data_IF_113947973759
#
_entry.id   IF_113947973759
#
_cell.length_a   1.000
_cell.length_b   1.000
_cell.length_c   1.000
_cell.angle_alpha   90.00
_cell.angle_beta   90.00
_cell.angle_gamma   90.00
#
_symmetry.space_group_name_H-M   'P 1'
#
loop_
_entity.id
_entity.type
_entity.pdbx_description
1 polymer ?
#
# COMPACT_ATOMS: atom_id res chain seq x y z
N UNK A 1 -4.48 -25.12 17.26
CA UNK A 1 -4.66 -24.47 16.45
C UNK A 1 -3.15 -23.94 15.86
N UNK A 2 -2.84 -23.18 14.84
CA UNK A 2 -1.73 -23.22 14.42
C UNK A 2 -2.28 -21.76 13.08
N UNK A 3 -1.39 -21.25 13.05
CA UNK A 3 -1.37 -19.89 12.23
C UNK A 3 -0.69 -20.49 10.54
N UNK A 4 -1.47 -21.03 9.74
CA UNK A 4 -0.99 -21.48 8.32
C UNK A 4 -0.85 -20.13 7.20
N UNK A 5 0.24 -20.67 6.47
CA UNK A 5 0.64 -19.35 5.18
C UNK A 5 0.55 -19.85 3.96
N UNK A 6 -0.19 -19.24 3.41
CA UNK A 6 -0.36 -19.42 2.12
C UNK A 6 0.03 -18.34 1.16
N UNK A 7 0.00 -18.33 -0.53
CA UNK A 7 0.46 -17.20 -1.40
C UNK A 7 -0.63 -16.56 -1.57
N UNK A 8 -0.51 -15.42 -1.74
CA UNK A 8 -1.35 -14.11 -1.67
C UNK A 8 -2.34 -14.53 -3.10
N UNK A 9 -3.34 -14.24 -3.25
CA UNK A 9 -4.17 -14.34 -4.53
C UNK A 9 -4.87 -12.47 -5.09
N UNK A 10 -5.06 -12.37 -6.08
CA UNK A 10 -5.72 -10.90 -5.81
C UNK A 10 -7.08 -10.79 -5.14
N UNK A 11 -7.90 -11.87 -4.77
CA UNK A 11 -8.68 -11.41 -4.28
C UNK A 11 -8.29 -11.37 -2.47
N UNK A 12 -7.18 -11.22 -2.11
CA UNK A 12 -6.67 -10.89 -0.69
C UNK A 12 -6.48 -9.34 -0.75
N UNK A 13 -6.18 -8.91 -1.90
CA UNK A 13 -6.03 -7.52 -1.82
C UNK A 13 -6.82 -6.39 -0.80
N UNK A 14 -7.82 -6.63 -1.09
CA UNK A 14 -9.00 -6.08 -0.04
C UNK A 14 -8.51 -6.32 1.33
N UNK A 15 -8.46 -7.45 1.81
CA UNK A 15 -8.02 -7.83 2.85
C UNK A 15 -7.29 -7.31 3.21
N UNK A 16 -5.85 -7.55 2.94
CA UNK A 16 -4.62 -6.70 2.67
C UNK A 16 -4.69 -5.02 3.19
N UNK A 17 -5.30 -4.46 2.33
CA UNK A 17 -5.87 -3.43 2.72
C UNK A 17 -6.33 -2.93 4.02
N UNK A 18 -7.47 -3.46 4.50
CA UNK A 18 -8.12 -3.45 5.29
C UNK A 18 -7.10 -3.44 6.63
N UNK A 19 -6.01 -4.63 7.03
CA UNK A 19 -5.53 -5.22 8.13
C UNK A 19 -4.56 -3.97 8.38
N UNK A 20 -4.21 -3.54 6.97
CA UNK A 20 -3.23 -2.10 6.77
C UNK A 20 -3.78 -0.78 7.71
N UNK A 21 -4.84 -0.66 7.38
CA UNK A 21 -5.66 0.42 7.62
C UNK A 21 -5.66 0.21 9.34
N UNK A 22 -6.16 -0.98 9.91
CA UNK A 22 -6.64 -0.82 11.50
C UNK A 22 -4.71 -0.55 12.07
N UNK A 23 -4.42 -1.34 11.47
CA UNK A 23 -2.53 -1.41 12.65
C UNK A 23 -1.46 -0.03 12.38
N UNK A 24 -1.92 0.11 10.74
CA UNK A 24 -0.56 1.18 10.45
C UNK A 24 -1.75 2.84 11.23
N UNK A 25 -0.43 3.72 11.65
CA UNK A 25 -0.44 4.94 12.06
C UNK A 25 -0.48 5.77 10.68
N UNK A 26 -1.16 6.06 9.49
CA UNK A 26 -0.83 6.92 8.66
C UNK A 26 -1.10 8.34 8.65
N UNK A 27 -0.99 8.86 10.24
CA UNK A 27 -0.83 10.46 10.53
C UNK A 27 1.01 10.78 9.45
N UNK A 28 1.95 9.80 10.17
CA UNK A 28 3.16 9.85 9.29
C UNK A 28 3.04 10.81 7.85
N UNK A 29 2.37 9.95 7.12
CA UNK A 29 1.84 10.25 5.85
C UNK A 29 1.38 11.80 5.35
N UNK A 30 0.05 11.70 6.47
CA UNK A 30 -0.73 12.86 6.22
C UNK A 30 -1.19 13.31 7.76
N UNK A 31 -2.23 14.80 7.71
CA UNK A 31 -3.08 15.18 8.48
C UNK A 31 -4.39 15.03 7.97
N UNK A 32 -4.95 13.99 6.82
CA UNK A 32 -6.12 13.55 6.92
C UNK A 32 -6.85 12.73 8.07
N UNK A 33 -7.82 12.74 8.34
CA UNK A 33 -8.53 12.04 9.43
C UNK A 33 -10.15 11.16 8.74
N UNK A 34 -9.98 11.50 7.65
CA UNK A 34 -11.49 10.91 6.95
C UNK A 34 -10.85 9.30 6.75
N UNK A 35 -11.50 8.73 7.49
CA UNK A 35 -11.23 6.74 7.21
C UNK A 35 -11.13 6.67 5.61
N UNK A 36 -12.21 7.23 4.88
CA UNK A 36 -12.00 6.73 2.94
C UNK A 36 -11.06 7.32 2.26
N UNK A 37 -10.72 8.93 2.84
CA UNK A 37 -9.34 9.10 2.26
C UNK A 37 -8.09 8.58 2.92
N UNK A 38 -7.99 8.09 4.06
CA UNK A 38 -7.04 6.71 4.82
C UNK A 38 -6.61 5.34 3.97
N UNK A 39 -8.44 5.05 4.17
CA UNK A 39 -8.06 4.15 3.40
C UNK A 39 -7.91 3.95 1.65
N UNK A 40 -8.17 4.83 0.68
CA UNK A 40 -7.75 5.36 -0.51
C UNK A 40 -6.03 5.33 -0.36
N UNK A 41 -5.55 6.15 0.45
CA UNK A 41 -4.02 6.15 0.91
C UNK A 41 -3.83 5.24 1.19
N UNK A 42 -4.27 3.90 1.60
CA UNK A 42 -3.37 2.97 1.91
C UNK A 42 -3.43 1.77 0.81
N UNK A 43 -4.69 1.99 0.35
CA UNK A 43 -4.73 1.37 -1.36
C UNK A 43 -3.38 1.57 -2.03
N UNK A 44 -3.23 3.10 -2.04
CA UNK A 44 -2.35 3.53 -3.01
C UNK A 44 -0.61 3.07 -2.29
N UNK A 45 -0.41 2.96 -1.61
CA UNK A 45 0.77 2.57 -1.38
C UNK A 45 1.12 0.84 -1.40
N UNK A 46 -0.23 -0.46 -0.92
CA UNK A 46 -0.17 -1.47 -1.24
C UNK A 46 -0.34 -1.81 -2.61
N UNK A 47 -0.60 -0.89 -3.72
CA UNK A 47 -0.75 -1.04 -4.62
C UNK A 47 0.80 -1.46 -5.16
N UNK A 48 1.39 -0.06 -4.98
CA UNK A 48 2.73 0.21 -5.22
C UNK A 48 3.39 -1.23 -4.74
N UNK A 49 3.82 -2.06 -3.41
CA UNK A 49 4.42 -2.62 -2.84
C UNK A 49 3.77 -3.99 -3.56
N UNK A 50 2.77 -3.86 -3.81
CA UNK A 50 2.00 -5.37 -4.16
C UNK A 50 2.58 -5.64 -5.79
N UNK A 51 3.00 -4.33 -6.69
CA UNK A 51 3.26 -4.22 -8.21
C UNK A 51 5.02 -4.76 -7.96
N UNK A 52 5.71 -4.12 -7.00
CA UNK A 52 6.98 -4.65 -6.94
C UNK A 52 6.88 -5.69 -6.37
N UNK A 53 6.65 -6.46 -5.14
CA UNK A 53 6.78 -7.18 -4.78
C UNK A 53 6.85 -8.65 -5.49
N UNK A 54 7.91 -9.51 -5.14
CA UNK A 54 8.42 -10.61 -5.88
C UNK A 54 7.42 -12.00 -5.22
N UNK A 55 7.51 -11.62 -3.49
CA UNK A 55 6.57 -12.70 -2.94
C UNK A 55 5.53 -11.61 -1.98
N UNK A 56 4.41 -12.41 -1.87
CA UNK A 56 3.66 -12.16 -0.91
C UNK A 56 3.03 -13.41 -0.39
N UNK A 57 2.69 -13.54 1.51
CA UNK A 57 2.28 -14.74 2.15
C UNK A 57 1.39 -13.64 2.72
N UNK A 58 0.39 -14.84 2.66
CA UNK A 58 -0.84 -14.38 3.53
C UNK A 58 -0.69 -15.62 5.10
N UNK A 59 -1.03 -15.02 6.23
CA UNK A 59 -1.22 -15.95 7.25
C UNK A 59 -2.66 -15.69 7.79
N UNK A 60 -3.12 -16.82 8.03
CA UNK A 60 -4.45 -16.87 8.21
C UNK A 60 -4.70 -18.07 9.85
N UNK A 61 -5.69 -17.73 10.30
CA UNK A 61 -6.42 -18.25 11.85
C UNK A 61 -7.69 -18.38 11.53
N UNK A 62 -8.01 -19.62 11.37
CA UNK A 62 -9.43 -20.09 11.09
C UNK A 62 -10.37 -19.03 10.20
N UNK A 63 -9.61 -19.71 8.85
CA UNK A 63 -10.19 -18.73 7.67
C UNK A 63 -9.80 -17.68 7.55
N UNK A 64 -9.41 -16.78 8.67
CA UNK A 64 -9.55 -15.26 8.94
C UNK A 64 -8.18 -14.73 8.45
N UNK A 65 -7.32 -13.93 8.03
CA UNK A 65 -6.31 -13.37 7.56
C UNK A 65 -6.21 -12.31 8.66
N UNK A 66 -4.89 -13.06 9.37
CA UNK A 66 -4.34 -12.24 10.26
C UNK A 66 -3.02 -11.59 10.19
N UNK A 67 -2.51 -11.58 9.00
CA UNK A 67 -1.42 -11.40 8.95
C UNK A 67 -1.02 -10.94 7.50
N UNK A 68 0.32 -10.77 6.88
CA UNK A 68 0.27 -10.53 5.48
C UNK A 68 2.00 -10.14 5.49
N UNK A 69 2.80 -10.84 4.60
CA UNK A 69 4.25 -10.74 4.36
C UNK A 69 4.37 -10.40 3.09
N UNK A 70 5.05 -9.34 2.86
CA UNK A 70 4.90 -8.39 1.79
C UNK A 70 6.82 -8.62 1.25
N UNK A 71 7.41 -9.15 0.37
CA UNK A 71 9.08 -9.11 -0.15
C UNK A 71 9.70 -8.74 -1.43
N UNK A 72 10.32 -8.52 -1.69
CA UNK A 72 10.81 -7.97 -2.81
C UNK A 72 12.43 -8.69 -2.59
N UNK A 73 12.55 -9.89 -3.61
CA UNK A 73 14.15 -10.30 -3.97
C UNK A 73 14.85 -10.15 -5.18
N UNK A 74 16.01 -9.84 -5.43
CA UNK A 74 17.01 -9.58 -6.44
C UNK A 74 17.06 -10.82 -7.43
N UNK A 75 16.70 -11.56 -6.89
CA UNK A 75 16.97 -13.03 -7.32
C UNK A 75 16.15 -13.85 -8.64
N UNK A 76 14.73 -12.82 -7.98
CA UNK A 76 13.83 -13.48 -8.62
C UNK A 76 13.13 -12.28 -9.40
N UNK A 77 12.91 -12.32 -10.75
CA UNK A 77 11.87 -11.54 -11.65
C UNK A 77 10.02 -11.82 -11.59
N UNK A 78 10.29 -12.49 -11.26
CA UNK A 78 8.43 -13.08 -11.27
C UNK A 78 7.75 -11.93 -10.18
N UNK A 79 6.62 -12.10 -10.29
CA UNK A 79 5.83 -10.83 -9.90
C UNK A 79 5.01 -11.61 -8.72
N UNK A 80 5.11 -11.32 -7.59
CA UNK A 80 3.87 -11.84 -6.44
C UNK A 80 2.58 -12.28 -6.97
N UNK A 81 2.56 -10.87 -7.55
CA UNK A 81 0.87 -11.20 -8.01
C UNK A 81 0.51 -10.51 -9.74
N UNK A 82 0.17 -11.39 -10.39
CA UNK A 82 -0.50 -10.82 -11.63
C UNK A 82 -1.19 -9.69 -11.34
N UNK A 83 -1.18 -9.01 -11.31
CA UNK A 83 -1.54 -7.31 -11.10
C UNK A 83 -1.06 -5.50 -11.65
N UNK A 84 -2.04 -5.73 -12.63
CA UNK A 84 -2.06 -4.50 -13.12
C UNK A 84 -2.44 -3.03 -11.86
N UNK A 85 -1.48 -2.69 -11.31
CA UNK A 85 -1.72 -1.60 -10.47
C UNK A 85 -2.28 -0.67 -11.14
N UNK A 86 -1.86 -0.13 -11.80
CA UNK A 86 -1.75 1.43 -13.31
C UNK A 86 -3.21 1.68 -12.77
N UNK A 87 -4.40 0.82 -13.21
CA UNK A 87 -5.42 1.29 -13.07
C UNK A 87 -5.93 1.98 -11.74
N UNK A 88 -5.50 0.86 -10.70
CA UNK A 88 -5.95 1.22 -9.46
C UNK A 88 -5.73 2.25 -9.09
N UNK A 89 -4.61 2.65 -9.24
CA UNK A 89 -3.40 3.74 -8.80
C UNK A 89 -4.39 5.18 -9.72
N UNK A 90 -4.40 5.17 -10.93
CA UNK A 90 -4.82 6.25 -11.21
C UNK A 90 -6.73 6.50 -10.86
N UNK A 91 -7.30 5.49 -10.55
CA UNK A 91 -8.30 5.41 -10.03
C UNK A 91 -8.76 6.27 -8.63
N UNK A 92 -7.78 5.36 -7.98
CA UNK A 92 -7.25 6.39 -6.12
C UNK A 92 -6.94 7.69 -6.22
N UNK A 93 -5.97 7.96 -6.87
CA UNK A 93 -5.37 9.12 -7.20
C UNK A 93 -6.82 10.30 -7.92
N UNK A 94 -7.30 9.92 -8.52
CA UNK A 94 -8.72 10.70 -9.11
C UNK A 94 -9.93 11.00 -7.77
N UNK A 95 -10.16 9.34 -7.43
CA UNK A 95 -10.85 9.74 -5.87
C UNK A 95 -10.36 10.54 -4.75
N UNK A 96 -8.92 10.62 -4.78
CA UNK A 96 -8.35 11.43 -3.33
C UNK A 96 -8.53 13.07 -4.38
N UNK A 97 -8.54 13.29 -5.13
CA UNK A 97 -8.86 14.50 -5.86
C UNK A 97 -10.17 15.62 -5.56
N UNK A 98 -10.88 14.20 -5.19
CA UNK A 98 -12.17 14.88 -5.11
C UNK A 98 -12.86 15.25 -3.75
N UNK A 99 -11.97 15.64 -3.07
CA UNK A 99 -11.94 15.95 -1.52
C UNK A 99 -10.89 16.99 -1.12
N UNK A 100 -11.62 17.98 -0.08
CA UNK A 100 -10.04 19.05 0.57
C UNK A 100 -8.78 17.67 1.24
N UNK A 101 -9.51 16.91 1.72
CA UNK A 101 -8.70 15.81 2.58
C UNK A 101 -8.13 15.19 1.29
N UNK A 102 -8.79 14.93 0.77
CA UNK A 102 -7.80 13.52 -0.13
C UNK A 102 -6.96 14.56 -1.15
N UNK A 103 -7.10 15.66 -1.82
CA UNK A 103 -6.03 16.67 -2.16
C UNK A 103 -4.84 17.28 -1.43
N UNK A 104 -5.12 17.31 -0.07
CA UNK A 104 -4.04 17.04 1.16
C UNK A 104 -3.25 16.18 1.11
N UNK A 105 -3.36 14.47 1.32
CA UNK A 105 -2.88 13.76 1.07
C UNK A 105 -1.93 13.89 -0.32
N UNK A 106 -2.67 14.27 -1.76
CA UNK A 106 -1.98 14.21 -2.65
C UNK A 106 -0.29 14.89 -2.70
N UNK A 107 -1.26 16.21 -2.38
CA UNK A 107 0.01 17.38 -1.61
C UNK A 107 1.37 17.02 -0.42
N UNK A 108 0.74 16.29 0.14
CA UNK A 108 1.59 15.49 1.30
C UNK A 108 2.33 14.74 0.83
N UNK A 109 2.17 13.78 -0.39
CA UNK A 109 2.53 12.87 -0.84
C UNK A 109 3.61 13.57 -2.01
N UNK A 110 3.42 14.35 -2.54
CA UNK A 110 4.44 15.31 -3.46
C UNK A 110 5.43 15.76 -2.51
N UNK A 111 4.78 16.50 -1.45
CA UNK A 111 6.06 17.42 -0.88
C UNK A 111 7.12 16.18 0.07
N UNK A 112 6.32 15.52 0.26
CA UNK A 112 7.71 14.30 1.03
C UNK A 112 8.72 13.64 -0.72
N UNK A 113 8.09 13.58 -1.47
CA UNK A 113 8.73 12.78 -3.10
C UNK A 113 10.09 13.76 -3.25
N UNK A 114 9.79 14.95 -3.08
CA UNK A 114 10.56 16.52 -3.42
C UNK A 114 11.59 16.31 -2.46
N UNK A 115 11.19 16.19 -0.97
CA UNK A 115 12.17 16.47 -0.17
C UNK A 115 12.85 15.42 0.31
N UNK A 116 12.74 13.83 -0.52
CA UNK A 116 14.21 12.93 -0.74
C UNK A 116 14.67 13.21 -1.76
N UNK A 117 13.90 14.14 -2.77
CA UNK A 117 15.66 14.34 -4.17
C UNK A 117 16.15 15.26 -3.45
N UNK A 118 15.80 16.78 -2.71
CA UNK A 118 16.62 17.48 -2.54
C UNK A 118 17.76 17.09 -1.17
N UNK A 119 17.84 15.88 -0.67
CA UNK A 119 18.32 15.11 0.26
C UNK A 119 19.30 14.37 -0.38
N UNK A 120 19.27 13.94 -1.00
CA UNK A 120 20.03 13.04 -2.42
C UNK A 120 21.38 13.83 -3.01
N UNK A 121 20.84 15.23 -3.66
CA UNK A 121 21.35 15.74 -4.44
C UNK A 121 22.59 16.84 -3.58
N UNK A 122 22.18 16.61 -1.82
CA UNK A 122 23.07 17.22 -1.40
C UNK A 122 24.04 16.42 -0.23
N UNK A 123 24.30 15.19 -0.93
CA UNK A 123 25.42 14.29 -0.34
C UNK A 123 26.06 13.68 -1.54
N UNK A 124 26.81 15.00 -2.32
CA UNK A 124 27.85 14.51 -3.28
C UNK A 124 28.81 15.93 -3.40
#
# INVERSE_FOLDING_TARGET
>A
MTIQYRRATPEDFAAIVELFIVNMNLSVFTTATDKQVLKQLATLFLAKDCHYATFIQVAEYDDITCGVVIGVTKEDSYKALPFDDEPIIVQIEQKLGLSEQGQQVLIDLQKKRNGWRETKDSRF
#
